data_IF_963098684036
#
_entry.id   IF_963098684036
#
_cell.length_a   1.000
_cell.length_b   1.000
_cell.length_c   1.000
_cell.angle_alpha   90.00
_cell.angle_beta   90.00
_cell.angle_gamma   90.00
#
_symmetry.space_group_name_H-M   'P 1'
#
loop_
_entity.id
_entity.type
_entity.pdbx_description
1 polymer ?
#
# COMPACT_ATOMS: atom_id res chain seq x y z
N UNK A 1 -28.56 -13.27 20.43
CA UNK A 1 -28.37 -13.46 18.87
C UNK A 1 -26.94 -13.86 19.04
N UNK A 2 -26.47 -13.94 20.19
CA UNK A 2 -25.28 -14.58 21.07
C UNK A 2 -25.23 -15.85 21.19
N UNK A 3 -26.57 -16.56 21.88
CA UNK A 3 -27.03 -17.06 22.37
C UNK A 3 -27.09 -18.05 21.26
N UNK A 4 -27.54 -17.41 20.18
CA UNK A 4 -28.18 -18.70 19.12
C UNK A 4 -26.41 -19.08 18.31
N UNK A 5 -25.32 -18.32 18.38
CA UNK A 5 -23.79 -18.81 18.25
C UNK A 5 -22.95 -19.76 18.78
N UNK A 6 -23.55 -19.16 20.10
CA UNK A 6 -22.84 -20.48 21.16
C UNK A 6 -23.34 -21.66 20.91
N UNK A 7 -24.64 -22.16 20.62
CA UNK A 7 -25.35 -23.64 20.03
C UNK A 7 -24.78 -23.75 18.83
N UNK A 8 -24.28 -22.95 17.96
CA UNK A 8 -23.73 -23.68 16.88
C UNK A 8 -22.17 -24.00 16.61
N UNK A 9 -21.58 -23.72 17.66
CA UNK A 9 -19.95 -24.01 17.94
C UNK A 9 -19.88 -25.14 18.37
N UNK A 10 -21.09 -25.54 19.36
CA UNK A 10 -20.86 -26.85 19.97
C UNK A 10 -20.84 -28.28 18.87
N UNK A 11 -21.25 -28.10 17.47
CA UNK A 11 -21.75 -28.89 16.43
C UNK A 11 -20.55 -29.24 15.84
N UNK A 12 -19.41 -28.77 16.09
CA UNK A 12 -18.54 -29.54 14.68
C UNK A 12 -17.24 -30.00 15.49
N UNK A 13 -16.92 -31.41 14.65
CA UNK A 13 -15.93 -32.07 14.82
C UNK A 13 -14.79 -30.95 14.62
N UNK A 14 -13.22 -31.89 15.29
CA UNK A 14 -12.43 -30.90 15.57
C UNK A 14 -11.60 -30.87 14.90
N UNK A 15 -11.77 -29.15 14.37
CA UNK A 15 -10.63 -28.61 13.56
C UNK A 15 -9.68 -28.30 14.53
N UNK A 16 -8.47 -28.16 13.39
CA UNK A 16 -7.11 -28.74 14.15
C UNK A 16 -7.00 -27.43 15.21
N UNK A 17 -7.14 -27.47 16.62
CA UNK A 17 -6.88 -26.84 18.04
C UNK A 17 -5.76 -26.07 17.94
N UNK A 18 -6.00 -24.82 17.66
CA UNK A 18 -5.12 -23.74 17.86
C UNK A 18 -4.59 -23.83 19.53
N UNK A 19 -3.30 -23.76 19.21
CA UNK A 19 -3.11 -23.85 20.74
C UNK A 19 -3.99 -22.30 21.46
N UNK A 20 -3.99 -22.61 22.60
CA UNK A 20 -4.81 -21.51 23.41
C UNK A 20 -3.58 -20.72 24.06
N UNK A 21 -3.63 -19.83 23.36
CA UNK A 21 -2.42 -18.38 23.61
C UNK A 21 -3.19 -17.92 24.68
N UNK A 22 -2.28 -17.30 26.13
CA UNK A 22 -2.38 -15.84 26.58
C UNK A 22 -2.97 -14.93 26.21
N UNK A 23 -3.88 -14.17 27.09
CA UNK A 23 -4.31 -13.01 26.91
C UNK A 23 -3.46 -12.09 26.44
N UNK A 24 -2.12 -12.53 27.65
CA UNK A 24 -1.39 -11.27 27.55
C UNK A 24 -0.11 -11.15 26.19
N UNK A 25 0.33 -12.74 25.93
CA UNK A 25 0.91 -12.87 24.72
C UNK A 25 0.17 -12.30 23.50
N UNK A 26 -1.07 -13.01 23.12
CA UNK A 26 -1.91 -11.77 22.38
C UNK A 26 -1.57 -10.60 22.24
N UNK A 27 -1.51 -10.03 23.29
CA UNK A 27 -1.74 -8.41 23.20
C UNK A 27 -0.27 -7.89 23.26
N UNK A 28 0.64 -9.17 23.63
CA UNK A 28 1.82 -8.08 22.88
C UNK A 28 2.33 -8.39 21.35
N UNK A 29 1.75 -9.78 21.20
CA UNK A 29 1.87 -9.81 19.92
C UNK A 29 0.95 -8.85 18.66
N UNK A 30 0.04 -8.58 19.55
CA UNK A 30 -0.90 -7.51 18.44
C UNK A 30 -0.26 -5.95 18.37
N UNK A 31 0.39 -5.78 19.54
CA UNK A 31 1.41 -4.05 19.89
C UNK A 31 2.49 -4.45 18.61
N UNK A 32 2.84 -5.54 19.05
CA UNK A 32 4.04 -5.68 17.94
C UNK A 32 3.84 -6.23 16.40
N UNK A 33 2.88 -6.17 15.67
CA UNK A 33 1.74 -6.61 14.51
C UNK A 33 1.95 -4.92 14.41
N UNK A 34 1.52 -4.08 15.16
CA UNK A 34 1.02 -2.52 14.92
C UNK A 34 2.35 -1.74 14.69
N UNK A 35 3.05 -2.40 15.18
CA UNK A 35 4.35 -1.62 15.09
C UNK A 35 5.34 -1.69 13.59
N UNK A 36 4.91 -2.85 13.74
CA UNK A 36 5.72 -3.61 12.31
C UNK A 36 4.62 -3.47 11.30
N UNK A 37 3.07 -2.84 11.25
CA UNK A 37 2.60 -2.92 10.13
C UNK A 37 2.87 -1.99 9.22
N UNK A 38 4.06 -0.72 9.28
CA UNK A 38 4.45 0.53 8.04
C UNK A 38 5.53 -0.01 7.72
N UNK A 39 5.88 -0.28 6.44
CA UNK A 39 7.34 -0.77 5.59
C UNK A 39 7.60 0.88 5.74
N UNK A 40 9.27 0.67 6.21
CA UNK A 40 10.39 2.19 5.94
C UNK A 40 9.68 3.07 5.37
N UNK A 41 9.47 2.62 3.58
CA UNK A 41 9.16 3.47 2.36
C UNK A 41 7.87 4.02 2.42
N UNK A 42 7.14 2.99 3.16
CA UNK A 42 5.46 3.73 3.05
C UNK A 42 5.41 4.86 3.98
N UNK A 43 6.03 4.86 5.60
CA UNK A 43 6.60 6.30 6.08
C UNK A 43 6.76 7.22 5.53
N UNK A 44 7.81 7.30 4.82
CA UNK A 44 8.22 8.21 4.17
C UNK A 44 7.46 9.44 2.89
N UNK A 45 6.58 7.93 2.17
CA UNK A 45 5.65 8.77 1.31
C UNK A 45 4.52 9.25 2.46
N UNK A 46 3.66 8.83 3.18
CA UNK A 46 2.80 9.07 3.81
C UNK A 46 3.13 10.61 4.88
N UNK A 47 4.19 10.52 5.38
CA UNK A 47 4.79 12.39 5.85
C UNK A 47 4.85 13.26 4.18
N UNK A 48 4.93 12.93 3.39
CA UNK A 48 4.50 13.43 2.31
C UNK A 48 3.57 13.98 1.80
N UNK A 49 2.53 12.86 1.69
CA UNK A 49 1.16 12.99 1.54
C UNK A 49 0.82 13.58 2.73
N UNK A 50 0.68 13.76 3.90
CA UNK A 50 0.12 14.27 4.80
C UNK A 50 0.23 16.05 4.63
N UNK A 51 1.92 16.00 4.44
CA UNK A 51 2.40 17.72 4.31
C UNK A 51 1.49 18.44 3.00
N UNK A 52 1.43 17.40 2.13
CA UNK A 52 0.54 18.12 1.02
C UNK A 52 -0.65 18.44 1.15
N UNK A 53 -1.23 17.49 1.74
CA UNK A 53 -2.91 17.68 2.58
C UNK A 53 -3.02 19.21 3.36
N UNK A 54 -1.89 19.26 4.36
CA UNK A 54 -1.45 20.44 5.07
C UNK A 54 -1.42 21.76 3.90
N UNK A 55 -0.64 21.49 3.32
CA UNK A 55 -0.44 22.74 2.23
C UNK A 55 -1.29 22.98 1.42
N UNK A 56 -2.44 22.23 1.09
CA UNK A 56 -3.91 22.40 0.16
C UNK A 56 -4.39 23.10 0.87
N UNK A 57 -4.86 22.45 3.03
CA UNK A 57 -5.65 23.36 3.10
C UNK A 57 -5.03 24.38 3.91
N UNK A 58 -4.02 24.67 4.22
CA UNK A 58 -3.10 26.44 4.17
C UNK A 58 -3.80 27.20 2.84
N UNK A 59 -3.41 26.74 1.68
CA UNK A 59 -3.33 27.18 0.19
C UNK A 59 -5.02 27.46 0.28
N UNK A 60 -6.14 26.90 -0.06
CA UNK A 60 -7.43 27.43 0.23
C UNK A 60 -7.88 27.80 1.46
N UNK A 61 -7.61 28.52 2.43
CA UNK A 61 -8.05 29.02 3.64
C UNK A 61 -8.71 27.75 4.37
N UNK A 62 -9.11 26.51 4.67
CA UNK A 62 -9.81 25.55 5.11
C UNK A 62 -9.53 25.47 6.37
N UNK A 63 -10.33 24.50 6.78
CA UNK A 63 -9.70 23.72 8.45
C UNK A 63 -8.97 22.08 7.65
N UNK A 64 -8.20 22.23 8.77
CA UNK A 64 -7.24 20.81 9.00
C UNK A 64 -7.92 19.89 9.31
N UNK A 65 -9.28 20.04 9.66
CA UNK A 65 -10.38 19.07 10.26
C UNK A 65 -10.49 18.00 8.86
N UNK A 66 -10.71 16.54 8.37
CA UNK A 66 -10.73 16.08 7.69
C UNK A 66 -12.16 15.89 7.48
N UNK A 67 -13.35 16.76 7.10
CA UNK A 67 -14.55 16.80 6.99
C UNK A 67 -14.64 15.80 5.81
N UNK A 68 -16.02 15.20 5.12
CA UNK A 68 -16.62 14.57 4.09
C UNK A 68 -15.88 16.13 2.79
N UNK A 69 -16.54 16.70 2.78
CA UNK A 69 -16.58 17.95 2.02
C UNK A 69 -15.15 18.26 1.59
N UNK A 70 -13.84 18.42 2.77
CA UNK A 70 -12.64 18.54 2.53
C UNK A 70 -11.82 17.42 1.85
N UNK A 71 -12.39 16.53 2.29
CA UNK A 71 -11.77 15.21 1.81
C UNK A 71 -11.99 15.37 0.38
N UNK A 72 -13.10 15.29 -0.04
CA UNK A 72 -13.73 15.36 -1.36
C UNK A 72 -13.19 16.35 -2.48
N UNK A 73 -12.82 17.34 -2.09
CA UNK A 73 -12.31 18.69 -2.74
C UNK A 73 -10.94 18.30 -2.51
N UNK A 74 -10.04 17.80 -1.66
CA UNK A 74 -8.62 17.35 -1.68
C UNK A 74 -8.62 16.25 -2.85
N UNK A 75 -9.30 15.11 -2.99
CA UNK A 75 -9.10 14.02 -3.88
C UNK A 75 -9.60 14.75 -5.32
N UNK A 76 -10.15 15.54 -5.13
CA UNK A 76 -10.06 16.66 -6.43
C UNK A 76 -8.82 17.35 -7.24
N UNK A 77 -8.78 17.77 -5.84
CA UNK A 77 -7.36 18.80 -6.28
C UNK A 77 -6.05 18.13 -6.85
N UNK A 78 -6.02 16.87 -6.10
CA UNK A 78 -5.08 15.65 -6.13
C UNK A 78 -4.96 15.22 -7.34
N UNK A 79 -5.74 15.20 -7.59
CA UNK A 79 -6.73 13.81 -8.97
C UNK A 79 -6.69 14.43 -10.32
N UNK A 80 -6.76 16.16 -10.29
CA UNK A 80 -6.58 16.86 -11.62
C UNK A 80 -4.85 16.92 -11.71
N UNK A 81 -3.78 16.49 -10.88
CA UNK A 81 -2.42 16.23 -11.38
C UNK A 81 -1.84 15.24 -11.15
N UNK A 82 -2.55 14.40 -10.46
CA UNK A 82 -2.16 12.62 -10.86
C UNK A 82 -3.17 11.86 -10.39
N UNK A 83 -3.07 10.73 -11.20
CA UNK A 83 -4.04 9.78 -11.38
C UNK A 83 -3.94 8.38 -9.67
N UNK A 84 -2.91 8.87 -9.17
CA UNK A 84 -2.94 8.25 -7.85
C UNK A 84 -3.68 9.02 -7.09
N UNK A 85 -3.86 10.26 -7.04
CA UNK A 85 -4.37 11.25 -6.64
C UNK A 85 -5.27 10.37 -4.80
N UNK A 86 -6.21 9.68 -4.79
CA UNK A 86 -6.71 8.87 -4.08
C UNK A 86 -6.26 8.03 -3.01
N UNK A 87 -5.32 7.84 -3.33
CA UNK A 87 -3.72 6.99 -2.66
C UNK A 87 -3.45 7.92 -1.63
N UNK A 88 -3.14 8.74 -1.59
CA UNK A 88 -2.82 10.28 -0.94
C UNK A 88 -3.66 10.06 0.42
N UNK A 89 -5.20 10.08 0.33
CA UNK A 89 -5.53 9.54 1.44
C UNK A 89 -5.35 8.70 2.78
N UNK A 90 -4.34 7.44 2.42
CA UNK A 90 -3.56 6.66 3.08
C UNK A 90 -2.49 7.74 4.17
N UNK A 91 -1.82 7.71 3.89
CA UNK A 91 -0.79 8.80 4.32
C UNK A 91 -1.38 9.75 5.39
N UNK A 92 -2.32 10.15 4.27
CA UNK A 92 -2.74 11.54 5.33
C UNK A 92 -4.37 10.62 6.49
N UNK A 93 -4.59 9.76 6.37
CA UNK A 93 -5.44 9.11 7.76
C UNK A 93 -4.53 8.41 8.48
N UNK A 94 -3.59 8.12 8.07
CA UNK A 94 -2.33 7.61 9.25
C UNK A 94 -1.94 8.42 10.59
N UNK A 95 -1.47 9.49 9.74
CA UNK A 95 -0.91 10.71 10.44
C UNK A 95 -2.75 11.45 11.52
N UNK A 96 -4.00 11.57 10.66
CA UNK A 96 -4.12 12.21 11.21
C UNK A 96 -5.65 11.97 11.89
N UNK A 97 -5.68 10.36 12.03
CA UNK A 97 -6.60 9.92 12.61
C UNK A 97 -6.51 10.16 14.22
N UNK A 98 -5.50 9.73 14.82
CA UNK A 98 -5.53 10.17 16.30
C UNK A 98 -5.61 11.63 16.43
N UNK A 99 -5.70 12.42 15.98
CA UNK A 99 -6.28 13.54 16.34
C UNK A 99 -7.55 13.92 15.73
N UNK A 100 -8.12 13.49 14.90
CA UNK A 100 -9.61 13.65 14.17
C UNK A 100 -10.33 12.17 14.58
N UNK A 101 -10.84 11.34 15.29
CA UNK A 101 -10.86 10.23 15.78
C UNK A 101 -12.09 10.09 14.44
N UNK A 102 -12.90 11.38 14.22
CA UNK A 102 -14.05 10.85 12.77
C UNK A 102 -13.59 10.86 10.88
N UNK A 103 -12.34 10.96 11.27
CA UNK A 103 -11.50 10.55 9.95
C UNK A 103 -12.25 9.40 9.23
N UNK A 104 -12.25 8.70 10.04
CA UNK A 104 -12.99 7.08 9.33
C UNK A 104 -14.48 7.16 8.86
N UNK A 105 -15.37 7.74 9.82
CA UNK A 105 -16.15 8.34 9.24
C UNK A 105 -16.63 9.16 8.10
N UNK A 106 -15.81 10.07 8.39
CA UNK A 106 -15.87 11.49 6.67
C UNK A 106 -14.98 10.37 5.39
N UNK A 107 -14.10 9.32 5.64
CA UNK A 107 -13.95 8.78 4.91
C UNK A 107 -14.41 7.91 4.20
N UNK A 108 -15.25 6.69 5.11
CA UNK A 108 -16.44 5.78 4.24
C UNK A 108 -17.81 6.61 3.94
N UNK A 109 -17.87 8.18 4.29
CA UNK A 109 -19.21 8.74 3.86
C UNK A 109 -18.93 8.62 2.72
N UNK A 110 -20.52 8.65 1.61
CA UNK A 110 -20.93 7.87 0.38
C UNK A 110 -20.58 9.69 -0.52
N UNK A 111 -20.11 10.62 -0.19
CA UNK A 111 -19.41 11.66 -1.13
C UNK A 111 -18.28 11.43 -1.59
N UNK A 112 -17.23 11.63 -0.26
CA UNK A 112 -15.66 10.49 -0.66
C UNK A 112 -15.87 9.30 -1.37
N UNK A 113 -16.44 8.82 -0.99
CA UNK A 113 -16.59 7.30 -1.83
C UNK A 113 -16.99 7.64 -3.18
N UNK A 114 -17.91 8.59 -3.44
CA UNK A 114 -18.16 8.72 -4.93
C UNK A 114 -17.27 9.69 -6.10
N UNK A 115 -16.64 10.55 -4.90
CA UNK A 115 -15.45 11.46 -5.68
C UNK A 115 -14.37 10.40 -5.82
N UNK A 116 -14.14 9.79 -5.11
CA UNK A 116 -13.16 8.09 -5.35
C UNK A 116 -13.29 7.61 -6.47
N UNK A 117 -14.64 7.26 -6.65
CA UNK A 117 -14.75 6.06 -7.43
C UNK A 117 -15.13 7.08 -9.57
N UNK A 118 -15.26 8.02 -8.69
CA UNK A 118 -15.20 9.81 -10.10
C UNK A 118 -13.58 9.78 -10.60
N UNK A 119 -12.88 10.04 -9.48
CA UNK A 119 -11.58 10.73 -9.91
C UNK A 119 -10.80 8.92 -10.99
N UNK A 120 -11.12 7.80 -10.33
CA UNK A 120 -10.66 6.37 -10.46
C UNK A 120 -10.90 6.59 -12.20
N UNK A 121 -12.32 6.66 -12.38
CA UNK A 121 -12.79 6.11 -13.73
C UNK A 121 -12.27 7.49 -14.69
N UNK A 122 -12.40 8.45 -14.41
CA UNK A 122 -11.74 9.62 -15.20
C UNK A 122 -10.25 9.71 -15.52
N UNK A 123 -9.82 9.63 -14.34
CA UNK A 123 -8.40 9.94 -14.30
C UNK A 123 -7.45 8.32 -13.80
N UNK A 124 -7.98 7.29 -13.85
CA UNK A 124 -7.50 6.23 -14.00
C UNK A 124 -6.57 5.53 -15.12
N UNK A 125 -5.26 5.47 -15.10
CA UNK A 125 -4.88 4.98 -16.14
C UNK A 125 -5.08 3.94 -16.93
N UNK A 126 -5.26 3.38 -17.49
CA UNK A 126 -5.64 2.55 -18.52
C UNK A 126 -5.12 1.14 -18.05
N UNK A 127 -5.42 0.24 -17.35
CA UNK A 127 -4.73 -0.74 -16.65
C UNK A 127 -4.38 -1.84 -17.92
N UNK A 128 -2.93 -1.05 -18.42
CA UNK A 128 -2.05 -1.63 -18.94
C UNK A 128 -1.07 -2.83 -18.06
N UNK A 129 -1.84 -3.75 -17.99
CA UNK A 129 -1.26 -5.01 -17.44
C UNK A 129 0.06 -5.53 -18.30
N UNK A 130 1.30 -4.92 -17.53
CA UNK A 130 2.16 -5.63 -18.56
C UNK A 130 1.93 -7.24 -18.37
N UNK A 131 2.35 -7.71 -19.35
CA UNK A 131 2.76 -8.96 -19.62
C UNK A 131 2.85 -9.52 -18.82
N UNK A 132 2.74 -10.78 -18.57
CA UNK A 132 4.14 -11.67 -17.54
C UNK A 132 5.47 -12.16 -17.54
N UNK A 133 6.17 -11.38 -17.47
CA UNK A 133 7.58 -12.12 -17.85
C UNK A 133 7.04 -13.71 -17.39
N UNK A 134 7.73 -14.01 -18.53
CA UNK A 134 7.75 -15.84 -19.05
C UNK A 134 9.15 -16.32 -19.12
N UNK A 135 8.88 -17.65 -18.99
CA UNK A 135 10.66 -18.55 -19.15
C UNK A 135 11.05 -18.49 -20.68
N UNK A 136 9.78 -18.01 -21.75
CA UNK A 136 10.88 -17.76 -22.70
C UNK A 136 11.65 -16.12 -22.99
N UNK A 137 11.20 -15.67 -22.38
CA UNK A 137 11.52 -14.29 -22.37
C UNK A 137 13.10 -14.16 -21.57
N UNK A 138 13.11 -14.67 -20.59
CA UNK A 138 14.85 -15.44 -19.89
C UNK A 138 15.38 -15.68 -20.67
N UNK A 139 15.36 -16.86 -21.38
CA UNK A 139 15.93 -17.57 -22.56
C UNK A 139 16.62 -16.88 -23.38
N UNK A 140 15.61 -16.28 -24.02
CA UNK A 140 15.89 -14.95 -25.05
C UNK A 140 16.93 -13.81 -24.71
N UNK A 141 16.79 -13.32 -23.57
CA UNK A 141 17.73 -12.37 -22.50
C UNK A 141 18.79 -12.69 -22.17
N UNK A 142 19.21 -14.71 -21.88
CA UNK A 142 20.68 -14.95 -21.59
C UNK A 142 21.11 -15.36 -22.68
N UNK A 143 20.53 -15.43 -24.29
CA UNK A 143 20.97 -15.75 -25.57
C UNK A 143 21.75 -14.41 -26.18
N UNK A 144 20.42 -13.56 -25.89
CA UNK A 144 21.26 -12.06 -26.22
C UNK A 144 22.78 -11.69 -25.04
N UNK A 145 22.20 -11.70 -24.08
CA UNK A 145 23.63 -10.99 -23.35
C UNK A 145 24.88 -12.22 -23.70
N UNK A 146 24.74 -13.23 -24.11
CA UNK A 146 26.03 -14.26 -24.64
C UNK A 146 26.09 -13.91 -25.65
N UNK A 147 25.23 -13.46 -26.79
CA UNK A 147 25.85 -12.88 -27.99
C UNK A 147 26.59 -11.77 -28.16
N UNK A 148 26.19 -10.95 -27.06
CA UNK A 148 26.49 -9.41 -26.35
C UNK A 148 28.05 -9.65 -26.12
N UNK A 149 27.99 -11.06 -25.03
CA UNK A 149 29.54 -10.96 -24.26
C UNK A 149 30.00 -9.81 -23.38
N UNK A 150 28.67 -8.78 -22.97
CA UNK A 150 28.97 -7.34 -22.04
C UNK A 150 28.93 -8.12 -20.77
N UNK A 151 29.68 -7.36 -20.25
CA UNK A 151 29.46 -7.79 -18.66
C UNK A 151 28.17 -7.11 -17.87
N UNK A 152 27.68 -6.27 -18.80
CA UNK A 152 26.52 -5.48 -18.23
C UNK A 152 24.71 -6.43 -18.62
N UNK A 153 25.32 -7.07 -20.00
CA UNK A 153 24.45 -7.46 -20.29
C UNK A 153 24.24 -9.29 -19.77
N UNK A 154 25.06 -9.77 -19.53
CA UNK A 154 25.35 -11.01 -18.85
C UNK A 154 24.70 -10.48 -17.19
N UNK A 155 25.58 -9.35 -16.31
CA UNK A 155 24.63 -9.11 -14.97
C UNK A 155 23.20 -8.61 -14.94
N UNK A 156 22.86 -8.01 -16.40
CA UNK A 156 21.13 -8.58 -16.04
C UNK A 156 20.42 -9.15 -16.11
N UNK A 157 21.27 -9.60 -17.61
CA UNK A 157 20.25 -11.75 -17.59
C UNK A 157 20.05 -12.26 -16.02
N UNK A 158 21.26 -12.04 -15.35
CA UNK A 158 21.66 -12.55 -13.77
C UNK A 158 20.74 -11.97 -12.89
N UNK A 159 20.89 -10.95 -12.85
CA UNK A 159 19.91 -10.45 -11.68
C UNK A 159 18.43 -10.32 -12.16
N UNK A 160 17.88 -10.70 -13.38
CA UNK A 160 16.72 -10.93 -14.05
C UNK A 160 16.45 -12.64 -13.73
N UNK A 161 16.63 -13.80 -13.65
CA UNK A 161 16.85 -14.47 -13.62
C UNK A 161 16.31 -15.09 -11.85
N UNK A 162 17.51 -14.79 -10.78
CA UNK A 162 17.52 -14.27 -9.50
C UNK A 162 16.17 -13.92 -9.24
N UNK A 163 15.46 -12.86 -10.12
CA UNK A 163 14.12 -12.06 -9.51
C UNK A 163 12.96 -13.26 -9.90
N UNK A 164 13.16 -13.70 -11.13
CA UNK A 164 11.79 -14.64 -11.72
C UNK A 164 12.01 -16.09 -11.17
N UNK A 165 13.09 -16.14 -10.45
CA UNK A 165 13.47 -17.85 -9.68
C UNK A 165 13.26 -18.00 -8.31
N UNK A 166 13.55 -16.34 -7.47
CA UNK A 166 13.17 -16.33 -6.56
C UNK A 166 12.25 -15.63 -5.59
N UNK A 167 11.23 -15.14 -7.19
CA UNK A 167 10.42 -14.11 -6.59
C UNK A 167 10.47 -12.99 -5.82
N UNK A 168 12.23 -12.82 -6.06
CA UNK A 168 12.20 -11.24 -5.11
C UNK A 168 11.89 -10.37 -5.68
N UNK A 169 11.71 -8.88 -5.55
CA UNK A 169 10.69 -7.86 -5.73
C UNK A 169 12.77 -7.12 -5.97
N UNK A 170 12.67 -6.61 -7.00
CA UNK A 170 14.28 -6.11 -7.68
C UNK A 170 15.22 -4.94 -6.59
N UNK A 171 14.11 -3.95 -5.48
CA UNK A 171 14.44 -3.44 -4.92
C UNK A 171 14.86 -3.91 -3.37
N UNK A 172 14.56 -5.18 -3.05
CA UNK A 172 15.08 -6.03 -1.81
C UNK A 172 17.00 -6.44 -2.50
N UNK A 173 16.75 -6.67 -3.94
CA UNK A 173 18.32 -6.75 -4.64
C UNK A 173 19.57 -5.73 -4.86
N UNK A 174 18.73 -4.82 -4.11
CA UNK A 174 19.79 -3.69 -4.31
C UNK A 174 20.04 -2.83 -2.76
N UNK A 175 21.72 -2.77 -2.53
CA UNK A 175 22.31 -2.39 -1.76
C UNK A 175 22.04 -0.44 -1.73
N UNK A 176 21.54 0.12 -0.63
CA UNK A 176 21.58 1.38 -1.00
C UNK A 176 22.54 1.94 -0.68
N UNK A 177 23.22 3.06 -1.36
CA UNK A 177 24.10 3.65 -1.93
C UNK A 177 24.02 4.64 -0.95
N UNK A 178 23.86 4.52 0.32
CA UNK A 178 23.73 5.99 1.42
C UNK A 178 24.89 6.61 0.59
N UNK A 179 25.06 7.84 0.48
CA UNK A 179 26.29 8.83 0.09
C UNK A 179 26.80 9.76 1.36
N UNK A 180 26.05 8.99 2.94
CA UNK A 180 26.79 9.13 3.99
C UNK A 180 27.79 8.29 4.82
N UNK A 181 28.91 8.34 4.40
CA UNK A 181 30.54 8.16 4.56
C UNK A 181 31.40 9.37 4.12
#
# INVERSE_FOLDING_TARGET
>A
METILLTALDKHAPCIACPAFSLSLLNEHVLFLQAHAIKLRAAKSYATEVHDYIQFCITHALLLEPTPLTLSRYITYTSQFISSGPKYLTGVHHFLKDLYPDFDASQKHLMVQATIHGSRKTRGDPTSQKLPLQLSHLITFCLLANISNSCDDLLFATILACCFYGCHWSDELIWKNDKQL
#
